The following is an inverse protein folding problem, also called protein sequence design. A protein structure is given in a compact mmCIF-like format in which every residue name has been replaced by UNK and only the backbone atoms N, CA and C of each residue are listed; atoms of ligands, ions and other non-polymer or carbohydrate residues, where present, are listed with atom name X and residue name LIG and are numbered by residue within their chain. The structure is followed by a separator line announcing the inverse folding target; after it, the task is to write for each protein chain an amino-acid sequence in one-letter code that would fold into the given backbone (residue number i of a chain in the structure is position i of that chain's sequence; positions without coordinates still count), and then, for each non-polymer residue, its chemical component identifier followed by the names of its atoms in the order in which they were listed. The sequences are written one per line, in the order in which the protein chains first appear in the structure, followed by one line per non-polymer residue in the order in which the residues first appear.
data_IF_404984657004
#
_entry.id   IF_404984657004
#
_cell.length_a   1.000
_cell.length_b   1.000
_cell.length_c   1.000
_cell.angle_alpha   90.00
_cell.angle_beta   90.00
_cell.angle_gamma   90.00
#
_symmetry.space_group_name_H-M   'P 1'
#
loop_
_entity.id
_entity.type
_entity.pdbx_description
1 polymer ?
#
# COMPACT_ATOMS: atom_id res chain seq x y z
N UNK A 1 39.62 -15.05 -24.32
CA UNK A 1 38.35 -14.48 -23.64
C UNK A 1 37.29 -14.69 -23.40
N UNK A 2 36.82 -15.85 -24.85
CA UNK A 2 35.93 -16.51 -24.90
C UNK A 2 35.24 -18.03 -24.43
N UNK A 3 36.12 -18.53 -23.77
CA UNK A 3 36.26 -19.83 -22.59
C UNK A 3 35.79 -19.78 -21.45
N UNK A 4 35.91 -18.78 -20.71
CA UNK A 4 35.53 -17.86 -19.73
C UNK A 4 34.16 -18.52 -19.21
N UNK A 5 33.36 -18.02 -20.20
CA UNK A 5 31.26 -18.02 -19.58
C UNK A 5 31.05 -19.07 -19.86
N UNK A 6 31.45 -20.39 -20.35
CA UNK A 6 30.95 -21.82 -20.02
C UNK A 6 31.09 -22.67 -19.42
N UNK A 7 32.18 -22.27 -18.24
CA UNK A 7 32.50 -23.28 -17.25
C UNK A 7 31.48 -22.76 -15.65
N UNK A 8 30.76 -21.41 -15.76
CA UNK A 8 30.33 -20.57 -14.53
C UNK A 8 28.38 -21.44 -14.14
N UNK A 9 27.97 -22.13 -15.34
CA UNK A 9 27.31 -22.59 -15.39
C UNK A 9 26.38 -24.27 -14.64
N UNK A 10 27.59 -24.41 -13.95
CA UNK A 10 27.34 -25.95 -13.82
C UNK A 10 27.28 -26.03 -11.77
N UNK A 11 28.11 -24.79 -11.53
CA UNK A 11 28.55 -25.22 -9.62
C UNK A 11 27.55 -24.23 -8.95
N UNK A 12 26.22 -24.39 -8.87
CA UNK A 12 25.83 -23.08 -8.12
C UNK A 12 24.29 -23.09 -8.28
N UNK A 13 23.70 -24.62 -7.65
CA UNK A 13 22.23 -24.75 -6.91
C UNK A 13 22.48 -25.46 -5.96
N UNK A 14 22.51 -25.16 -4.85
CA UNK A 14 22.36 -25.62 -3.78
C UNK A 14 22.42 -27.06 -3.07
N UNK A 15 23.88 -27.05 -2.56
CA UNK A 15 24.13 -27.83 -1.65
C UNK A 15 23.77 -27.17 0.10
N UNK A 16 22.82 -27.25 0.33
CA UNK A 16 23.17 -26.89 1.82
C UNK A 16 21.87 -27.89 2.01
N UNK A 17 22.02 -28.73 3.21
CA UNK A 17 21.15 -29.02 4.48
C UNK A 17 19.85 -29.50 4.32
N UNK A 18 19.47 -30.44 4.50
CA UNK A 18 19.49 -31.04 5.54
C UNK A 18 19.99 -32.59 5.86
N UNK A 19 20.92 -33.16 6.11
CA UNK A 19 20.79 -34.57 6.98
C UNK A 19 20.23 -34.34 8.62
N UNK A 20 18.84 -34.17 8.14
CA UNK A 20 17.94 -34.79 9.38
C UNK A 20 18.12 -36.09 10.41
N UNK A 21 19.27 -36.14 11.33
CA UNK A 21 19.53 -37.06 11.79
C UNK A 21 18.11 -38.03 12.79
N UNK A 22 17.74 -38.82 11.93
CA UNK A 22 16.62 -39.51 12.17
C UNK A 22 16.12 -39.95 13.67
N UNK A 23 15.20 -39.04 14.49
CA UNK A 23 14.77 -39.64 16.07
C UNK A 23 14.25 -40.78 15.70
N UNK A 24 14.82 -41.36 16.21
CA UNK A 24 13.79 -42.65 16.62
C UNK A 24 11.75 -42.25 16.84
N UNK A 25 11.32 -41.62 16.37
CA UNK A 25 9.74 -41.32 16.12
C UNK A 25 9.19 -42.70 15.94
N UNK A 26 8.72 -42.96 17.04
CA UNK A 26 7.56 -44.05 17.27
C UNK A 26 6.54 -43.88 17.19
N UNK A 27 5.25 -44.33 16.37
CA UNK A 27 4.21 -44.33 16.60
C UNK A 27 3.49 -43.02 15.53
N UNK A 28 2.86 -42.17 15.87
CA UNK A 28 1.89 -41.43 15.05
C UNK A 28 2.63 -40.39 14.28
N UNK A 29 3.53 -40.24 15.36
CA UNK A 29 4.82 -38.61 14.71
C UNK A 29 5.10 -39.22 13.26
N UNK A 30 5.48 -40.36 13.20
CA UNK A 30 6.29 -41.07 11.75
C UNK A 30 4.97 -40.96 10.65
N UNK A 31 3.88 -41.20 10.94
CA UNK A 31 2.58 -40.77 9.98
C UNK A 31 2.60 -39.31 9.59
N UNK A 32 2.73 -38.78 10.71
CA UNK A 32 2.72 -37.14 10.37
C UNK A 32 3.97 -36.73 9.57
N UNK A 33 5.01 -37.19 10.24
CA UNK A 33 6.05 -36.98 9.09
C UNK A 33 6.33 -37.08 7.50
N UNK A 34 5.28 -38.33 7.59
CA UNK A 34 5.78 -39.31 6.24
C UNK A 34 4.65 -38.26 5.14
N UNK A 35 3.55 -38.04 5.84
CA UNK A 35 2.71 -37.51 5.60
C UNK A 35 2.98 -35.88 4.99
N UNK A 36 3.59 -35.45 5.65
CA UNK A 36 4.56 -34.08 5.52
C UNK A 36 5.36 -33.86 4.40
N UNK A 37 6.45 -34.97 4.77
CA UNK A 37 7.00 -35.26 3.24
C UNK A 37 6.62 -35.63 2.37
N UNK A 38 5.19 -36.06 1.91
CA UNK A 38 4.40 -36.35 0.38
C UNK A 38 4.00 -35.11 0.41
N UNK A 39 3.31 -34.95 0.88
CA UNK A 39 2.52 -32.92 0.27
C UNK A 39 3.89 -32.32 -0.03
N UNK A 40 5.12 -32.43 0.69
CA UNK A 40 5.85 -30.92 0.61
C UNK A 40 6.69 -31.67 -0.91
N UNK A 41 6.84 -33.31 -1.44
CA UNK A 41 7.31 -33.77 -2.65
C UNK A 41 6.44 -33.34 -3.53
N UNK A 42 5.05 -33.27 -2.97
CA UNK A 42 3.65 -33.01 -3.93
C UNK A 42 3.81 -31.46 -4.40
N UNK A 43 3.99 -30.22 -3.34
CA UNK A 43 4.43 -29.05 -3.17
C UNK A 43 5.68 -28.92 -4.84
N UNK A 44 6.47 -29.34 -3.97
CA UNK A 44 7.86 -29.11 -4.96
C UNK A 44 7.37 -29.62 -6.58
N UNK A 45 6.89 -30.94 -6.72
CA UNK A 45 6.23 -31.39 -8.09
C UNK A 45 5.25 -30.24 -9.16
N UNK A 46 4.20 -29.88 -8.04
CA UNK A 46 3.42 -28.64 -8.35
C UNK A 46 4.53 -27.43 -8.90
N UNK A 47 5.02 -27.22 -8.26
CA UNK A 47 6.09 -25.59 -8.26
C UNK A 47 7.12 -25.92 -9.43
N UNK A 48 7.32 -27.24 -10.07
CA UNK A 48 8.65 -27.83 -10.60
C UNK A 48 7.81 -27.70 -12.12
N UNK A 49 6.50 -27.43 -12.46
CA UNK A 49 5.80 -27.31 -13.41
C UNK A 49 6.12 -26.02 -14.06
N UNK A 50 6.38 -26.07 -15.31
CA UNK A 50 6.82 -24.92 -15.96
C UNK A 50 5.30 -23.96 -15.98
N UNK A 51 4.08 -24.56 -16.41
CA UNK A 51 2.97 -24.16 -16.37
C UNK A 51 2.24 -23.75 -15.51
N UNK A 52 2.52 -23.83 -14.02
CA UNK A 52 1.89 -23.72 -13.20
C UNK A 52 2.89 -22.74 -12.40
N UNK A 53 4.38 -22.35 -12.86
CA UNK A 53 5.14 -20.77 -12.43
C UNK A 53 4.37 -19.91 -13.25
N UNK A 54 4.25 -20.23 -14.43
CA UNK A 54 3.72 -19.07 -15.11
C UNK A 54 1.90 -18.80 -14.85
N UNK A 55 1.23 -19.81 -14.29
CA UNK A 55 -0.07 -18.87 -14.32
C UNK A 55 0.09 -18.51 -12.59
N UNK A 56 0.83 -18.46 -12.06
CA UNK A 56 0.89 -18.22 -10.67
C UNK A 56 1.69 -17.02 -10.82
N UNK A 57 2.58 -16.55 -11.33
CA UNK A 57 3.39 -15.13 -11.58
C UNK A 57 2.58 -14.39 -12.63
N UNK A 58 1.30 -14.48 -13.45
CA UNK A 58 -0.07 -14.20 -13.82
C UNK A 58 -0.85 -13.74 -12.95
N UNK A 59 -1.06 -14.99 -11.94
CA UNK A 59 -2.07 -14.03 -10.75
C UNK A 59 -1.41 -13.29 -9.81
N UNK A 60 -0.37 -13.13 -9.61
CA UNK A 60 0.52 -12.11 -8.83
C UNK A 60 0.69 -10.78 -9.69
N UNK A 61 1.09 -10.62 -11.10
CA UNK A 61 0.65 -9.59 -11.73
C UNK A 61 -0.73 -9.23 -11.69
N UNK A 62 -1.84 -9.73 -11.72
CA UNK A 62 -3.15 -9.19 -11.77
C UNK A 62 -3.62 -8.55 -10.32
N UNK A 63 -3.21 -9.32 -9.05
CA UNK A 63 -2.76 -9.20 -7.81
C UNK A 63 -2.74 -7.22 -7.34
N UNK A 64 -1.05 -7.97 -8.10
CA UNK A 64 -0.20 -5.97 -8.18
C UNK A 64 -1.27 -5.15 -8.86
N UNK A 65 -1.70 -5.08 -10.25
CA UNK A 65 -2.40 -4.59 -10.49
C UNK A 65 -3.95 -3.85 -9.65
N UNK A 66 -4.70 -4.98 -9.36
CA UNK A 66 -5.06 -4.83 -8.16
C UNK A 66 -5.38 -4.16 -7.01
N UNK A 67 -4.02 -4.24 -6.42
CA UNK A 67 -3.69 -3.40 -5.16
C UNK A 67 -3.02 -2.21 -5.26
N UNK A 68 -2.00 -1.88 -6.56
CA UNK A 68 -1.85 -0.27 -7.02
C UNK A 68 -3.45 0.29 -7.27
N UNK A 69 -3.96 -0.20 -8.37
CA UNK A 69 -5.44 0.58 -8.51
C UNK A 69 -6.20 0.58 -7.01
N UNK A 70 -6.41 -0.03 -6.32
CA UNK A 70 -7.17 0.03 -4.85
C UNK A 70 -6.40 1.10 -4.03
N UNK A 71 -5.12 0.97 -4.09
CA UNK A 71 -4.39 2.22 -3.13
C UNK A 71 -4.44 3.52 -3.81
N UNK A 72 -4.28 3.53 -5.30
CA UNK A 72 -4.95 5.23 -6.23
C UNK A 72 -6.24 5.58 -6.02
N UNK A 73 -7.48 4.45 -6.11
CA UNK A 73 -9.17 4.57 -5.95
C UNK A 73 -8.89 4.98 -4.45
N UNK A 74 -8.12 4.70 -3.49
CA UNK A 74 -8.19 5.54 -1.48
C UNK A 74 -8.60 7.08 -1.91
N UNK A 75 -9.74 7.37 -2.02
CA UNK A 75 -10.56 8.91 -1.60
C UNK A 75 -9.72 8.80 -0.28
N UNK A 76 -9.00 9.35 0.50
CA UNK A 76 -8.86 10.09 1.41
C UNK A 76 -9.58 11.36 2.44
N UNK A 77 -10.49 11.77 1.71
CA UNK A 77 -11.94 12.26 2.03
C UNK A 77 -12.06 11.62 3.36
N UNK A 78 -12.02 12.36 4.32
CA UNK A 78 -12.47 11.86 6.02
C UNK A 78 -14.17 11.75 5.97
N UNK A 79 -14.76 11.23 5.52
CA UNK A 79 -16.36 11.15 5.47
C UNK A 79 -16.48 10.66 7.07
N UNK A 80 -17.12 12.22 7.35
CA UNK A 80 -17.79 12.02 8.65
C UNK A 80 -18.73 11.15 8.91
N UNK A 81 -19.40 10.63 7.62
CA UNK A 81 -20.31 9.57 8.22
C UNK A 81 -19.72 8.48 8.27
N UNK A 82 -18.37 8.11 8.36
CA UNK A 82 -17.81 7.02 9.23
C UNK A 82 -17.46 7.21 10.64
N UNK A 83 -17.36 8.41 11.06
CA UNK A 83 -17.15 8.58 12.55
C UNK A 83 -17.96 8.69 13.90
N UNK A 84 -19.15 8.52 12.57
CA UNK A 84 -20.73 8.50 13.80
C UNK A 84 -21.22 7.16 13.63
N UNK A 85 -22.14 6.69 14.45
CA UNK A 85 -22.90 5.66 14.13
C UNK A 85 -23.91 5.87 13.85
N UNK A 86 -24.12 4.89 12.37
CA UNK A 86 -24.84 4.82 12.09
C UNK A 86 -26.38 5.54 11.69
N UNK A 87 -26.94 5.09 13.28
CA UNK A 87 -28.57 5.29 13.41
C UNK A 87 -28.56 6.73 14.52
N UNK A 88 -27.35 7.41 14.11
CA UNK A 88 -27.76 8.81 15.09
C UNK A 88 -28.74 9.92 14.07
N UNK A 89 -29.87 10.34 14.71
CA UNK A 89 -30.73 10.76 14.25
C UNK A 89 -29.60 12.44 13.97
N UNK A 90 -28.99 12.78 14.29
CA UNK A 90 -27.73 13.99 13.76
C UNK A 90 -27.09 13.79 12.27
N UNK A 91 -27.42 12.53 11.92
CA UNK A 91 -26.63 12.23 10.28
C UNK A 91 -27.69 12.88 9.10
N UNK A 92 -28.66 12.84 8.88
CA UNK A 92 -29.51 14.00 8.12
C UNK A 92 -28.93 15.15 7.78
N UNK A 93 -28.78 16.28 9.14
CA UNK A 93 -28.56 17.83 8.75
C UNK A 93 -26.83 17.67 8.07
N UNK A 94 -25.68 16.51 8.86
CA UNK A 94 -24.62 16.39 8.73
C UNK A 94 -24.28 16.02 6.78
N UNK A 95 -25.40 14.96 6.48
CA UNK A 95 -24.85 14.82 5.19
C UNK A 95 -25.59 16.30 4.32
N UNK A 96 -26.44 17.21 4.37
CA UNK A 96 -26.84 17.86 3.89
C UNK A 96 -25.55 19.24 3.80
N UNK A 97 -24.62 18.68 5.05
CA UNK A 97 -23.62 19.94 5.37
C UNK A 97 -22.55 19.53 4.41
N UNK A 98 -22.32 18.14 4.41
CA UNK A 98 -21.44 17.83 3.66
C UNK A 98 -21.66 18.10 1.59
N UNK A 99 -22.71 18.08 1.52
CA UNK A 99 -23.34 18.49 -0.18
C UNK A 99 -23.45 19.59 -0.54
N UNK A 100 -23.17 20.38 0.66
CA UNK A 100 -23.44 22.23 0.68
C UNK A 100 -22.37 23.10 1.06
N UNK A 101 -22.16 22.72 2.24
CA UNK A 101 -20.07 23.46 3.05
C UNK A 101 -19.38 22.56 2.49
N UNK A 102 -19.03 21.32 1.69
CA UNK A 102 -18.07 20.81 1.72
C UNK A 102 -17.44 20.73 -0.10
N UNK A 103 -18.71 21.47 -1.23
CA UNK A 103 -18.57 21.85 -1.99
C UNK A 103 -18.01 23.69 -2.11
N UNK A 104 -18.31 24.13 -0.81
CA UNK A 104 -18.02 25.44 -0.70
C UNK A 104 -16.93 25.65 -0.18
N UNK A 105 -15.45 25.81 -0.74
CA UNK A 105 -14.22 26.27 -0.24
C UNK A 105 -14.29 26.62 1.68
N UNK A 106 -14.28 25.97 2.84
CA UNK A 106 -13.62 26.81 3.60
C UNK A 106 -13.46 28.01 3.76
N UNK A 107 -13.71 28.32 4.71
CA UNK A 107 -13.28 30.14 4.40
C UNK A 107 -12.14 30.08 5.39
N UNK A 108 -10.70 30.21 4.46
CA UNK A 108 -9.21 30.24 5.50
C UNK A 108 -8.54 31.73 5.84
N UNK A 109 -9.06 31.70 7.34
CA UNK A 109 -8.77 33.09 7.82
C UNK A 109 -7.63 33.48 8.01
N UNK A 110 -6.56 34.29 7.75
CA UNK A 110 -5.38 34.34 7.72
C UNK A 110 -5.14 35.80 8.58
N UNK A 111 -4.00 35.47 9.90
CA UNK A 111 -3.87 36.46 10.80
C UNK A 111 -2.93 36.76 10.44
N UNK A 112 -2.35 37.81 10.58
CA UNK A 112 -1.08 38.73 10.97
C UNK A 112 -0.79 38.73 12.16
N UNK A 113 0.47 38.30 12.47
CA UNK A 113 0.63 39.00 13.76
C UNK A 113 1.76 40.13 14.16
N UNK A 114 1.83 40.98 13.11
CA UNK A 114 2.20 42.08 13.25
C UNK A 114 1.24 42.86 12.91
N UNK A 115 1.15 44.39 13.86
CA UNK A 115 0.11 45.31 13.20
C UNK A 115 1.01 45.84 11.99
N UNK A 116 -0.03 46.02 10.49
CA UNK A 116 -0.08 46.75 9.32
C UNK A 116 -0.24 48.12 9.41
N UNK A 117 0.76 48.93 9.83
CA UNK A 117 1.13 50.29 9.67
C UNK A 117 0.28 50.66 8.27
N UNK A 118 -1.07 51.21 8.35
CA UNK A 118 -1.75 52.11 6.99
C UNK A 118 -1.04 52.94 6.77
N UNK A 119 -0.60 53.85 7.24
CA UNK A 119 -0.03 54.95 7.06
C UNK A 119 1.65 54.92 6.20
N UNK A 120 1.80 53.66 6.05
CA UNK A 120 3.43 53.40 5.18
C UNK A 120 3.12 52.81 3.82
N UNK A 121 3.73 53.34 3.21
CA UNK A 121 3.15 52.67 1.69
C UNK A 121 3.70 51.67 1.47
N UNK A 122 4.90 51.61 1.38
CA UNK A 122 5.63 50.36 1.37
C UNK A 122 5.64 48.89 2.13
N UNK A 123 5.12 49.03 3.44
CA UNK A 123 4.73 47.60 3.87
C UNK A 123 2.66 47.14 3.22
N UNK A 124 2.07 48.19 3.42
CA UNK A 124 0.76 48.05 2.29
C UNK A 124 1.21 47.46 0.88
N UNK A 125 2.09 48.11 0.15
CA UNK A 125 1.76 46.85 -1.21
C UNK A 125 2.90 46.32 -1.30
N UNK A 126 2.98 45.56 -0.02
CA UNK A 126 3.82 44.04 0.12
C UNK A 126 2.69 43.15 0.95
N UNK A 127 1.76 43.79 1.30
CA UNK A 127 0.19 43.00 1.46
C UNK A 127 -0.79 42.70 0.51
N UNK A 128 -0.67 43.95 -0.36
CA UNK A 128 -1.39 43.73 -1.53
C UNK A 128 -1.11 42.50 -2.43
N UNK A 129 0.26 42.75 -2.50
CA UNK A 129 0.99 41.50 -3.21
C UNK A 129 0.70 40.30 -2.58
N UNK A 130 0.78 39.89 -1.30
CA UNK A 130 0.07 38.63 -1.02
C UNK A 130 -0.92 38.55 -1.06
N UNK A 131 -2.00 39.87 -1.17
CA UNK A 131 -3.80 39.27 -1.22
C UNK A 131 -3.46 39.00 -3.01
N UNK A 132 -2.83 39.65 -4.13
CA UNK A 132 -3.14 39.13 -5.26
C UNK A 132 -2.23 37.72 -5.14
N UNK A 133 -1.49 37.40 -4.57
CA UNK A 133 -0.84 36.00 -5.10
C UNK A 133 -1.66 35.06 -4.23
N UNK A 134 -2.41 35.46 -3.16
CA UNK A 134 -3.52 34.33 -3.37
C UNK A 134 -4.66 34.34 -3.94
N UNK A 135 -4.77 35.17 -4.58
CA UNK A 135 -6.27 35.35 -5.18
C UNK A 135 -5.80 34.78 -6.74
N UNK A 136 -5.12 34.49 -6.99
CA UNK A 136 -4.15 34.25 -8.49
C UNK A 136 -4.51 32.95 -8.64
N UNK A 137 -4.23 32.02 -7.42
CA UNK A 137 -3.76 30.58 -7.05
C UNK A 137 -5.31 30.04 -6.95
#
# INVERSE_FOLDING_TARGET
LALASHCEKRNKKYTISSYSQKPLLYGWRLQIDTFMKWILRMYCRILEHRCFTIFLTIAVIIYWYFSIIGALNIKTRLDTVKILPRDSPIQRPNRILNDIIWDEYHPVTVLVNNPLDIRKREPMQRFWQLVNDFESL
#
